data_IF_477366328786
#
_entry.id   IF_477366328786
#
_cell.length_a   1.000
_cell.length_b   1.000
_cell.length_c   1.000
_cell.angle_alpha   90.00
_cell.angle_beta   90.00
_cell.angle_gamma   90.00
#
_symmetry.space_group_name_H-M   'P 1'
#
loop_
_entity.id
_entity.type
_entity.pdbx_description
1 polymer ?
#
# COMPACT_ATOMS: atom_id res chain seq x y z
N UNK A 1 -7.29 -13.77 65.46
CA UNK A 1 -7.43 -13.88 64.18
C UNK A 1 -7.69 -12.78 63.49
N UNK A 2 -6.95 -11.76 63.24
CA UNK A 2 -7.11 -10.62 62.31
C UNK A 2 -7.27 -10.81 60.73
N UNK A 3 -7.53 -11.51 60.13
CA UNK A 3 -7.55 -11.04 58.95
C UNK A 3 -7.47 -9.99 58.10
N UNK A 4 -5.98 -9.67 57.94
CA UNK A 4 -5.69 -7.93 57.19
C UNK A 4 -6.48 -7.38 56.19
N UNK A 5 -7.06 -6.79 56.48
CA UNK A 5 -8.29 -6.01 55.61
C UNK A 5 -6.99 -5.27 54.47
N UNK A 6 -5.85 -5.08 54.33
CA UNK A 6 -4.99 -4.88 53.35
C UNK A 6 -4.77 -5.97 52.17
N UNK A 7 -5.10 -7.03 52.43
CA UNK A 7 -5.35 -8.27 51.65
C UNK A 7 -6.47 -8.40 50.75
N UNK A 8 -7.44 -7.99 51.29
CA UNK A 8 -9.14 -7.68 51.01
C UNK A 8 -8.91 -6.65 50.01
N UNK A 9 -8.52 -5.58 49.88
CA UNK A 9 -8.25 -4.41 49.45
C UNK A 9 -7.32 -4.62 47.76
N UNK A 10 -6.03 -5.71 48.13
CA UNK A 10 -5.39 -5.83 46.74
C UNK A 10 -6.02 -6.75 45.63
N UNK A 11 -6.82 -7.78 46.47
CA UNK A 11 -7.18 -9.05 45.43
C UNK A 11 -8.58 -7.75 45.01
N UNK A 12 -9.27 -7.36 45.63
CA UNK A 12 -10.00 -6.28 44.93
C UNK A 12 -9.74 -5.74 43.78
N UNK A 13 -8.18 -4.64 43.82
CA UNK A 13 -7.80 -3.76 42.88
C UNK A 13 -7.84 -4.91 41.75
N UNK A 14 -7.05 -5.92 42.11
CA UNK A 14 -6.52 -6.74 40.92
C UNK A 14 -7.84 -7.30 40.09
N UNK A 15 -8.57 -7.48 40.59
CA UNK A 15 -10.11 -8.19 39.77
C UNK A 15 -10.50 -7.49 39.18
N UNK A 16 -10.32 -5.53 39.37
CA UNK A 16 -10.74 -4.59 39.09
C UNK A 16 -9.84 -4.32 37.78
N UNK A 17 -8.54 -4.71 37.79
CA UNK A 17 -7.50 -4.12 36.66
C UNK A 17 -8.09 -5.20 35.41
N UNK A 18 -8.16 -6.70 35.95
CA UNK A 18 -8.45 -8.01 35.11
C UNK A 18 -9.89 -7.85 34.16
N UNK A 19 -10.73 -7.34 35.00
CA UNK A 19 -12.04 -6.86 34.30
C UNK A 19 -11.50 -5.96 33.25
N UNK A 20 -11.03 -4.80 33.43
CA UNK A 20 -11.28 -3.89 32.60
C UNK A 20 -10.30 -4.33 31.59
N UNK A 21 -8.74 -4.71 31.54
CA UNK A 21 -8.03 -5.04 30.61
C UNK A 21 -8.94 -6.67 29.70
N UNK A 22 -10.11 -7.31 30.02
CA UNK A 22 -10.18 -8.20 29.48
C UNK A 22 -12.08 -7.12 28.56
N UNK A 23 -12.14 -6.78 29.37
CA UNK A 23 -13.14 -5.85 28.55
C UNK A 23 -12.59 -4.56 27.04
N UNK A 24 -11.20 -4.42 27.79
CA UNK A 24 -10.82 -3.41 26.46
C UNK A 24 -10.41 -4.69 25.24
N UNK A 25 -10.16 -5.35 25.35
CA UNK A 25 -9.92 -6.94 24.84
C UNK A 25 -10.84 -7.33 23.92
N UNK A 26 -11.77 -7.72 24.64
CA UNK A 26 -13.59 -8.05 23.78
C UNK A 26 -13.50 -6.65 22.65
N UNK A 27 -13.53 -5.58 23.60
CA UNK A 27 -14.01 -4.24 22.32
C UNK A 27 -13.27 -4.32 21.25
N UNK A 28 -11.81 -4.38 21.53
CA UNK A 28 -10.92 -4.40 20.48
C UNK A 28 -11.33 -5.81 19.31
N UNK A 29 -11.68 -6.39 19.91
CA UNK A 29 -11.66 -8.05 19.29
C UNK A 29 -13.07 -7.85 18.46
N UNK A 30 -14.47 -6.94 18.75
CA UNK A 30 -15.64 -6.86 18.31
C UNK A 30 -15.29 -5.58 17.33
N UNK A 31 -14.81 -4.97 17.65
CA UNK A 31 -14.59 -3.57 16.28
C UNK A 31 -13.60 -4.33 15.26
N UNK A 32 -12.40 -5.14 15.52
CA UNK A 32 -11.99 -6.16 14.35
C UNK A 32 -12.86 -6.88 13.32
N UNK A 33 -13.77 -7.56 14.49
CA UNK A 33 -14.58 -7.93 14.09
C UNK A 33 -16.08 -7.78 12.81
N UNK A 34 -16.04 -6.71 13.63
CA UNK A 34 -17.36 -5.72 12.51
C UNK A 34 -16.48 -4.87 11.61
N UNK A 35 -15.31 -5.03 11.22
CA UNK A 35 -14.38 -4.00 10.38
C UNK A 35 -14.48 -5.14 9.45
N UNK A 36 -14.25 -6.14 10.16
CA UNK A 36 -13.88 -7.43 8.96
C UNK A 36 -15.33 -8.11 8.11
N UNK A 37 -16.33 -7.49 8.89
CA UNK A 37 -17.88 -8.09 8.42
C UNK A 37 -18.39 -6.82 7.39
N UNK A 38 -17.98 -5.67 7.84
CA UNK A 38 -18.02 -4.56 7.07
C UNK A 38 -17.40 -4.79 5.73
N UNK A 39 -15.85 -4.99 5.81
CA UNK A 39 -15.14 -5.61 4.46
C UNK A 39 -15.61 -6.54 3.88
N UNK A 40 -16.33 -7.61 4.25
CA UNK A 40 -17.02 -8.81 3.56
C UNK A 40 -18.23 -8.17 2.92
N UNK A 41 -18.87 -7.21 3.31
CA UNK A 41 -20.00 -6.86 2.98
C UNK A 41 -19.88 -5.68 1.60
N UNK A 42 -18.91 -5.09 1.27
CA UNK A 42 -18.51 -4.66 0.20
C UNK A 42 -18.70 -5.02 -0.67
N UNK A 43 -19.56 -4.87 -2.13
CA UNK A 43 -19.24 -5.08 -3.19
C UNK A 43 -18.29 -5.53 -4.02
N UNK A 44 -17.60 -6.71 -4.58
CA UNK A 44 -16.24 -6.25 -5.00
C UNK A 44 -16.15 -5.73 -6.30
N UNK A 45 -15.85 -4.97 -6.59
CA UNK A 45 -15.60 -3.85 -8.05
C UNK A 45 -15.08 -5.52 -9.04
N UNK A 46 -15.83 -5.02 -9.99
CA UNK A 46 -15.36 -5.73 -11.29
C UNK A 46 -14.71 -5.19 -11.87
N UNK A 47 -13.64 -5.85 -12.88
CA UNK A 47 -12.64 -5.53 -13.52
C UNK A 47 -11.64 -6.29 -14.34
N UNK A 48 -11.93 -5.58 -15.66
CA UNK A 48 -10.80 -6.15 -16.82
C UNK A 48 -9.58 -6.46 -17.26
N UNK A 49 -8.76 -7.17 -17.31
CA UNK A 49 -7.79 -7.29 -17.89
C UNK A 49 -7.32 -7.24 -19.15
N UNK A 50 -6.63 -5.79 -19.37
CA UNK A 50 -6.73 -5.38 -20.68
C UNK A 50 -5.16 -6.03 -20.40
N UNK A 51 -4.30 -5.36 -21.82
CA UNK A 51 -2.84 -6.24 -22.56
C UNK A 51 -2.20 -5.81 -21.43
N UNK A 52 -1.89 -4.99 -20.39
CA UNK A 52 -1.04 -3.81 -19.81
C UNK A 52 -1.15 -3.50 -18.80
N UNK A 53 -2.83 -3.62 -18.28
CA UNK A 53 -2.90 -2.86 -17.17
C UNK A 53 -5.10 -3.53 -16.78
N UNK A 54 -5.34 -3.18 -15.63
CA UNK A 54 -6.67 -3.26 -15.12
C UNK A 54 -7.38 -2.28 -15.35
N UNK A 55 -9.17 -2.38 -16.02
CA UNK A 55 -9.77 -1.34 -16.12
C UNK A 55 -11.01 -1.84 -15.31
N UNK A 56 -11.67 -1.05 -14.35
CA UNK A 56 -12.92 -1.05 -13.41
C UNK A 56 -14.09 -1.08 -14.36
N UNK A 57 -15.28 -1.87 -14.16
CA UNK A 57 -16.79 -1.58 -14.38
C UNK A 57 -16.69 0.32 -13.95
N UNK A 58 -17.80 0.68 -14.37
CA UNK A 58 -18.23 2.26 -13.74
C UNK A 58 -19.13 1.54 -12.73
N UNK A 59 -18.75 2.06 -11.42
CA UNK A 59 -19.81 1.67 -10.55
C UNK A 59 -19.41 3.30 -9.04
N UNK A 60 -19.74 3.28 -8.31
CA UNK A 60 -19.72 4.10 -7.28
C UNK A 60 -18.18 3.95 -6.43
N UNK A 61 -18.25 2.74 -6.19
CA UNK A 61 -17.43 2.22 -5.43
C UNK A 61 -15.83 2.14 -5.85
N UNK A 62 -16.25 2.13 -7.31
CA UNK A 62 -14.72 2.38 -8.51
C UNK A 62 -14.45 3.84 -8.17
N UNK A 63 -15.38 4.83 -8.24
CA UNK A 63 -14.96 6.04 -8.33
C UNK A 63 -14.25 6.66 -6.79
N UNK A 64 -15.34 6.02 -5.77
CA UNK A 64 -14.58 6.29 -4.33
C UNK A 64 -13.29 5.56 -4.60
N UNK A 65 -13.01 4.72 -4.94
CA UNK A 65 -11.07 4.11 -5.20
C UNK A 65 -10.20 5.61 -5.46
N UNK A 66 -10.92 5.89 -6.78
CA UNK A 66 -10.08 6.87 -6.75
C UNK A 66 -9.77 7.99 -6.11
N UNK A 67 -11.41 8.63 -5.51
CA UNK A 67 -11.44 9.84 -4.82
C UNK A 67 -10.98 9.65 -4.18
N UNK A 68 -11.29 9.18 -2.58
CA UNK A 68 -10.80 8.61 -1.55
C UNK A 68 -9.40 8.60 -1.48
N UNK A 69 -9.29 7.72 -1.94
CA UNK A 69 -7.31 6.56 -2.09
C UNK A 69 -6.61 6.93 -2.66
N UNK A 70 -7.16 7.36 -4.20
CA UNK A 70 -6.37 7.63 -4.60
C UNK A 70 -5.24 6.88 -5.60
N UNK A 71 -6.54 5.64 -6.26
CA UNK A 71 -5.78 4.63 -7.22
C UNK A 71 -6.03 5.12 -8.29
N UNK A 72 -5.46 4.38 -9.48
CA UNK A 72 -5.70 4.15 -10.88
C UNK A 72 -5.98 5.69 -11.44
N UNK A 73 -6.57 6.09 -12.45
CA UNK A 73 -7.04 7.03 -13.01
C UNK A 73 -7.86 7.08 -14.03
N UNK A 74 -8.55 8.06 -13.98
CA UNK A 74 -10.24 7.92 -14.30
C UNK A 74 -10.01 8.79 -15.93
N UNK A 75 -10.80 7.17 -16.89
CA UNK A 75 -10.59 7.42 -18.07
C UNK A 75 -12.09 8.21 -18.25
N UNK A 76 -12.20 9.02 -19.31
CA UNK A 76 -12.95 9.85 -20.15
C UNK A 76 -14.73 9.17 -19.95
N UNK A 77 -14.62 7.74 -20.23
CA UNK A 77 -15.97 6.94 -20.02
C UNK A 77 -16.37 6.99 -18.51
N UNK A 78 -15.52 7.14 -17.35
CA UNK A 78 -15.59 7.03 -16.18
C UNK A 78 -15.61 5.98 -15.48
N UNK A 79 -14.58 5.52 -16.36
CA UNK A 79 -13.91 4.00 -15.34
C UNK A 79 -12.64 4.00 -14.86
N UNK A 80 -12.22 3.26 -14.14
CA UNK A 80 -11.03 3.63 -13.73
C UNK A 80 -10.10 2.61 -14.17
N UNK A 81 -9.05 2.92 -14.62
CA UNK A 81 -7.28 2.45 -15.40
C UNK A 81 -6.82 2.33 -14.02
N UNK A 82 -5.87 1.15 -13.78
CA UNK A 82 -4.97 0.82 -12.90
C UNK A 82 -4.04 -0.02 -13.67
N UNK A 83 -3.18 -0.06 -12.71
CA UNK A 83 -1.69 -0.14 -13.00
C UNK A 83 -1.75 -1.84 -12.60
N UNK A 84 -0.99 -2.74 -12.99
CA UNK A 84 -1.12 -3.78 -12.53
C UNK A 84 -0.65 -3.91 -11.01
N UNK A 85 0.13 -3.22 -10.52
CA UNK A 85 0.76 -2.97 -9.10
C UNK A 85 -0.16 -3.01 -7.87
N UNK A 86 -1.17 -2.11 -8.58
CA UNK A 86 -2.37 -1.52 -7.93
C UNK A 86 -3.70 -2.39 -7.59
N UNK A 87 -4.07 -2.95 -9.25
CA UNK A 87 -4.68 -4.32 -9.56
C UNK A 87 -4.47 -5.00 -8.68
N UNK A 88 -3.24 -5.49 -8.33
CA UNK A 88 -2.55 -7.08 -7.30
C UNK A 88 -3.28 -6.26 -5.95
N UNK A 89 -2.72 -4.68 -5.40
CA UNK A 89 -3.01 -4.69 -3.93
C UNK A 89 -4.48 -4.72 -3.87
N UNK A 90 -5.28 -4.07 -4.77
CA UNK A 90 -6.86 -4.00 -4.36
C UNK A 90 -6.92 -5.36 -4.60
N UNK A 91 -7.15 -6.50 -5.20
CA UNK A 91 -6.87 -8.16 -5.31
C UNK A 91 -6.54 -8.52 -4.02
N UNK A 92 -5.87 -8.53 -3.61
CA UNK A 92 -5.46 -8.75 -1.78
C UNK A 92 -5.97 -8.34 -1.47
N UNK A 93 -6.36 -7.10 -1.01
CA UNK A 93 -7.33 -6.47 0.06
C UNK A 93 -8.93 -6.71 -0.12
N UNK A 94 -8.94 -7.79 -1.14
CA UNK A 94 -10.06 -8.02 -1.42
C UNK A 94 -11.38 -7.33 -2.22
N UNK A 95 -10.79 -5.96 -2.62
CA UNK A 95 -11.30 -4.64 -3.24
C UNK A 95 -11.97 -4.93 -5.02
N UNK A 96 -11.26 -5.49 -5.32
CA UNK A 96 -11.66 -5.66 -6.52
C UNK A 96 -11.22 -7.60 -7.19
N UNK A 97 -12.05 -7.70 -8.06
CA UNK A 97 -12.01 -9.39 -8.92
C UNK A 97 -11.73 -9.08 -10.45
N UNK A 98 -10.43 -9.28 -10.73
CA UNK A 98 -9.69 -9.29 -12.38
C UNK A 98 -10.41 -11.03 -12.79
N UNK A 99 -10.88 -10.05 -13.99
CA UNK A 99 -11.37 -11.04 -15.20
C UNK A 99 -10.16 -11.14 -16.15
N UNK A 100 -9.99 -12.09 -16.87
CA UNK A 100 -9.83 -12.45 -18.28
C UNK A 100 -10.47 -12.18 -18.97
N UNK A 101 -10.44 -12.47 -20.59
CA UNK A 101 -11.30 -12.77 -21.96
C UNK A 101 -11.89 -13.78 -21.39
N UNK A 102 -13.07 -13.75 -22.01
CA UNK A 102 -14.50 -14.76 -21.83
C UNK A 102 -14.92 -15.33 -20.24
N UNK A 103 -14.68 -14.10 -19.56
CA UNK A 103 -15.18 -13.44 -18.19
C UNK A 103 -14.66 -14.71 -17.14
N UNK A 104 -13.24 -15.79 -17.69
CA UNK A 104 -12.66 -16.26 -16.01
C UNK A 104 -11.69 -14.98 -15.54
N UNK A 105 -11.88 -15.51 -13.92
CA UNK A 105 -11.48 -14.83 -13.11
C UNK A 105 -10.25 -14.77 -12.43
N UNK A 106 -8.75 -14.24 -12.19
CA UNK A 106 -7.89 -14.39 -12.25
C UNK A 106 -7.78 -15.09 -10.83
N UNK A 107 -6.89 -15.95 -10.53
CA UNK A 107 -6.28 -15.90 -8.87
C UNK A 107 -5.24 -15.26 -8.98
N UNK A 108 -5.03 -15.04 -7.46
CA UNK A 108 -3.78 -14.10 -7.28
C UNK A 108 -2.29 -14.38 -7.94
N UNK A 109 -1.91 -15.69 -7.36
CA UNK A 109 -0.73 -16.53 -8.52
C UNK A 109 -0.87 -16.09 -9.64
N UNK A 110 -1.92 -16.80 -10.28
CA UNK A 110 -1.78 -16.18 -12.40
C UNK A 110 -1.84 -14.95 -12.46
N UNK A 111 -2.35 -13.87 -11.46
CA UNK A 111 -1.85 -12.80 -12.14
C UNK A 111 -0.87 -12.08 -11.91
N UNK A 112 -0.20 -12.48 -10.34
CA UNK A 112 1.32 -12.08 -10.35
C UNK A 112 2.46 -12.86 -11.15
N UNK A 113 2.06 -14.26 -12.33
CA UNK A 113 2.46 -14.85 -13.08
C UNK A 113 2.35 -13.70 -14.37
N UNK A 114 1.33 -13.64 -14.51
CA UNK A 114 1.40 -12.50 -15.38
C UNK A 114 1.82 -11.19 -15.59
N UNK A 115 1.91 -11.03 -14.64
CA UNK A 115 2.14 -8.87 -14.61
C UNK A 115 4.09 -9.63 -14.32
N UNK A 116 4.36 -10.29 -14.00
CA UNK A 116 6.08 -10.79 -14.00
C UNK A 116 6.29 -10.51 -15.13
N UNK A 117 6.12 -11.29 -15.93
CA UNK A 117 6.52 -11.46 -17.71
C UNK A 117 6.34 -10.16 -18.33
N UNK A 118 5.47 -8.84 -17.79
CA UNK A 118 4.74 -7.77 -18.61
C UNK A 118 5.59 -6.93 -18.05
N UNK A 119 5.84 -6.91 -16.92
CA UNK A 119 6.88 -5.64 -15.92
C UNK A 119 8.13 -5.80 -15.51
N UNK A 120 9.37 -6.15 -16.18
CA UNK A 120 10.40 -5.72 -15.54
C UNK A 120 10.39 -5.87 -14.33
N UNK A 121 10.88 -6.41 -12.89
CA UNK A 121 11.15 -6.13 -11.47
C UNK A 121 9.69 -5.72 -10.91
N UNK A 122 8.61 -6.02 -11.90
CA UNK A 122 7.08 -6.28 -10.70
C UNK A 122 7.48 -6.36 -9.61
N UNK A 123 7.88 -7.39 -8.81
CA UNK A 123 7.48 -8.46 -7.21
C UNK A 123 7.81 -6.81 -6.89
N UNK A 124 8.99 -6.64 -7.00
CA UNK A 124 10.32 -5.66 -6.15
C UNK A 124 9.33 -4.39 -6.07
N UNK A 125 9.17 -3.76 -7.50
CA UNK A 125 7.61 -2.68 -7.14
C UNK A 125 7.04 -2.83 -6.15
N UNK A 126 6.53 -4.06 -6.53
CA UNK A 126 5.35 -4.53 -5.60
C UNK A 126 5.45 -4.49 -4.34
N UNK A 127 6.78 -4.91 -3.86
CA UNK A 127 7.22 -4.88 -2.29
C UNK A 127 7.00 -3.70 -1.60
N UNK A 128 7.25 -2.95 -2.11
CA UNK A 128 7.85 -1.44 -2.08
C UNK A 128 6.02 -0.67 -2.00
N UNK A 129 5.70 -0.83 -3.20
CA UNK A 129 4.20 -0.29 -3.47
C UNK A 129 3.13 -0.89 -2.23
N UNK A 130 3.43 -1.74 -2.11
CA UNK A 130 2.42 -2.58 -0.63
C UNK A 130 2.81 -1.92 0.73
N UNK A 131 3.91 -1.76 1.11
CA UNK A 131 4.65 -1.38 2.12
C UNK A 131 3.95 -0.26 2.80
N UNK A 132 4.56 0.82 1.27
CA UNK A 132 4.14 2.72 1.65
C UNK A 132 2.61 2.42 1.54
N UNK A 133 1.70 1.48 0.67
CA UNK A 133 0.18 1.83 1.21
C UNK A 133 -0.22 0.98 2.63
N UNK A 134 0.86 0.54 3.17
CA UNK A 134 0.12 0.15 4.34
C UNK A 134 0.24 0.76 5.61
N UNK A 135 1.66 1.61 5.06
CA UNK A 135 1.82 2.75 6.30
C UNK A 135 0.70 3.90 6.30
N UNK A 136 -0.12 4.24 4.74
CA UNK A 136 -1.08 4.75 4.82
C UNK A 136 -0.70 6.13 3.89
N UNK A 137 0.71 5.81 3.28
CA UNK A 137 1.04 7.38 2.00
C UNK A 137 0.02 6.69 0.86
N UNK A 138 0.14 7.82 0.03
CA UNK A 138 -0.42 7.86 -1.02
C UNK A 138 0.57 7.68 -1.98
N UNK A 139 0.98 6.76 -2.94
CA UNK A 139 2.29 6.52 -3.90
C UNK A 139 1.05 6.43 -5.37
N UNK A 140 2.11 6.82 -6.16
CA UNK A 140 1.70 7.32 -7.61
C UNK A 140 3.12 6.71 -8.21
N UNK A 141 3.22 6.26 -9.72
CA UNK A 141 3.65 6.10 -10.65
C UNK A 141 4.56 7.39 -11.04
N UNK A 142 5.75 7.36 -11.38
CA UNK A 142 6.56 8.76 -11.69
C UNK A 142 7.44 8.36 -12.54
N UNK A 143 7.02 7.94 -13.69
CA UNK A 143 7.42 7.63 -14.97
C UNK A 143 8.24 9.04 -16.06
N UNK A 144 6.90 9.81 -15.57
CA UNK A 144 7.54 11.16 -16.00
C UNK A 144 9.08 11.98 -15.65
N UNK A 145 8.99 11.64 -14.30
CA UNK A 145 10.57 11.84 -14.00
C UNK A 145 11.60 11.29 -14.03
N UNK A 146 11.81 9.76 -14.48
CA UNK A 146 12.56 8.48 -14.67
C UNK A 146 12.55 8.04 -13.18
N UNK A 147 11.90 8.22 -13.07
CA UNK A 147 11.55 7.11 -11.54
C UNK A 147 10.72 5.81 -11.42
N UNK A 148 10.62 4.86 -10.79
CA UNK A 148 9.29 4.43 -10.40
C UNK A 148 8.15 4.74 -9.22
N UNK A 149 8.20 5.67 -8.36
CA UNK A 149 7.54 6.39 -8.02
C UNK A 149 7.68 7.32 -7.26
N UNK A 150 6.38 7.73 -6.98
CA UNK A 150 6.46 9.70 -5.82
C UNK A 150 5.68 9.03 -5.01
N UNK A 151 5.91 9.56 -3.55
CA UNK A 151 5.18 9.53 -2.56
C UNK A 151 4.38 10.81 -1.97
N UNK A 152 3.73 10.92 -1.33
CA UNK A 152 2.88 12.17 -0.92
C UNK A 152 2.67 11.87 0.60
N UNK A 153 2.55 12.85 1.67
CA UNK A 153 3.13 12.71 2.97
C UNK A 153 1.69 12.60 3.22
N UNK A 154 1.63 11.92 4.46
CA UNK A 154 0.31 11.49 5.23
C UNK A 154 -1.17 12.53 5.00
N UNK A 155 -2.43 12.28 4.21
CA UNK A 155 -3.19 13.27 4.24
C UNK A 155 -3.20 14.14 3.33
N UNK A 156 -2.07 14.32 2.52
CA UNK A 156 -2.29 15.19 0.98
C UNK A 156 -2.53 14.19 -0.32
N UNK A 157 -3.29 14.54 -0.50
CA UNK A 157 -3.86 14.33 -2.19
C UNK A 157 -2.85 14.77 -3.18
N UNK A 158 -2.69 14.13 -4.29
CA UNK A 158 -2.34 14.47 -5.51
C UNK A 158 -3.06 15.99 -6.08
N UNK A 159 -2.68 16.51 -6.25
CA UNK A 159 -3.25 18.15 -6.78
C UNK A 159 -3.27 18.93 -5.72
N UNK A 160 -3.21 18.77 -4.48
CA UNK A 160 -3.55 19.39 -3.28
C UNK A 160 -1.71 20.10 -2.79
N UNK A 161 -1.12 19.09 -2.48
CA UNK A 161 0.45 19.36 -3.16
C UNK A 161 1.61 18.77 -3.20
N UNK A 162 2.54 19.02 -3.53
CA UNK A 162 3.83 17.95 -4.27
C UNK A 162 4.11 16.69 -3.75
N UNK A 163 4.51 15.46 -4.30
CA UNK A 163 4.95 14.57 -3.50
C UNK A 163 6.69 15.23 -2.92
N UNK A 164 6.31 14.50 -1.78
CA UNK A 164 7.79 14.84 -0.73
C UNK A 164 8.92 13.63 -1.33
N UNK A 165 8.63 12.45 -2.01
CA UNK A 165 9.70 11.80 -2.38
C UNK A 165 9.53 10.97 -3.68
N UNK A 166 10.84 10.95 -4.06
CA UNK A 166 10.70 9.77 -5.57
C UNK A 166 11.27 8.69 -4.89
N UNK A 167 10.93 7.50 -4.80
CA UNK A 167 11.06 6.21 -4.55
C UNK A 167 11.85 5.35 -6.06
N UNK A 168 13.12 4.44 -5.80
CA UNK A 168 13.60 3.84 -6.79
C UNK A 168 13.41 2.07 -5.40
N UNK A 169 12.74 1.14 -6.05
CA UNK A 169 12.75 -0.10 -5.61
C UNK A 169 13.81 -0.79 -6.27
N UNK A 170 14.29 -1.75 -5.35
CA UNK A 170 15.97 -2.29 -5.57
C UNK A 170 15.81 -3.50 -4.72
N UNK A 171 16.53 -4.60 -5.12
CA UNK A 171 16.39 -5.77 -4.64
C UNK A 171 17.85 -5.74 -4.04
N UNK A 172 18.15 -6.55 -2.63
CA UNK A 172 19.41 -6.35 -1.95
C UNK A 172 20.09 -6.86 -2.53
N UNK A 173 20.21 -8.00 -3.29
CA UNK A 173 21.62 -8.89 -4.33
C UNK A 173 21.33 -8.28 -4.91
N UNK A 174 20.89 -6.93 -5.42
CA UNK A 174 21.42 -6.03 -6.97
C UNK A 174 22.75 -4.90 -6.72
N UNK A 175 23.00 -4.67 -7.95
CA UNK A 175 24.26 -3.38 -7.69
C UNK A 175 23.50 -2.72 -8.27
N UNK A 176 24.36 -1.35 -7.87
CA UNK A 176 23.80 0.33 -7.87
C UNK A 176 25.18 0.99 -8.40
N UNK A 177 24.76 1.15 -9.86
CA UNK A 177 26.99 1.86 -10.01
C UNK A 177 26.44 3.76 -9.28
N UNK A 178 27.87 4.11 -9.33
CA UNK A 178 27.64 5.62 -8.67
C UNK A 178 27.25 6.28 -9.85
N UNK A 179 27.34 6.23 -11.09
CA UNK A 179 26.21 7.05 -11.68
C UNK A 179 24.86 6.94 -12.40
N UNK A 180 24.64 5.85 -12.21
CA UNK A 180 23.17 5.74 -11.97
C UNK A 180 22.84 5.94 -10.55
N UNK A 181 23.26 5.99 -9.04
CA UNK A 181 22.93 6.34 -8.37
C UNK A 181 22.84 7.95 -8.50
N UNK A 182 24.22 8.39 -9.27
CA UNK A 182 24.24 10.30 -9.23
C UNK A 182 23.15 10.58 -9.95
N UNK A 183 22.70 10.05 -11.08
CA UNK A 183 21.77 10.29 -11.81
C UNK A 183 20.17 10.28 -11.02
N UNK A 184 19.85 9.41 -10.19
CA UNK A 184 19.16 9.59 -9.22
C UNK A 184 18.57 10.43 -8.38
N UNK A 185 19.88 10.56 -7.46
CA UNK A 185 20.03 11.67 -6.75
C UNK A 185 19.51 13.19 -7.45
N UNK A 186 20.12 13.37 -9.08
CA UNK A 186 19.99 14.69 -9.64
C UNK A 186 18.20 14.98 -10.38
N UNK A 187 17.57 13.43 -10.48
CA UNK A 187 16.41 13.71 -10.76
C UNK A 187 15.44 14.16 -9.23
N UNK A 188 16.19 13.49 -8.27
CA UNK A 188 15.39 14.02 -7.32
C UNK A 188 15.47 15.79 -6.71
N UNK A 189 16.70 15.92 -6.82
CA UNK A 189 16.58 17.43 -6.81
C UNK A 189 16.14 18.44 -7.78
N UNK A 190 16.34 18.12 -8.73
CA UNK A 190 15.84 18.80 -9.53
C UNK A 190 14.11 18.44 -10.00
N UNK A 191 13.32 17.76 -9.27
CA UNK A 191 12.22 17.63 -9.19
C UNK A 191 11.87 18.43 -8.08
N UNK A 192 12.68 19.27 -7.14
CA UNK A 192 12.54 19.25 -6.23
C UNK A 192 12.04 18.48 -4.79
N UNK A 193 12.67 17.12 -4.67
CA UNK A 193 11.56 15.92 -3.91
C UNK A 193 12.96 15.40 -3.64
N UNK A 194 13.50 14.73 -2.28
CA UNK A 194 13.74 13.76 -1.64
C UNK A 194 14.11 12.66 -2.49
N UNK A 195 15.07 11.64 -2.53
CA UNK A 195 15.44 10.58 -2.55
C UNK A 195 15.40 9.66 -2.10
N UNK A 196 14.18 8.34 -1.85
CA UNK A 196 14.10 7.71 -1.46
C UNK A 196 14.38 6.28 -1.74
N UNK A 197 15.26 5.03 -1.36
CA UNK A 197 15.47 3.73 -1.98
C UNK A 197 15.25 2.79 -0.83
N UNK A 198 14.04 2.25 -1.70
CA UNK A 198 13.54 0.96 -1.33
C UNK A 198 13.72 -0.54 -1.49
N UNK A 199 14.95 -0.65 -0.45
CA UNK A 199 15.41 -2.14 -0.40
C UNK A 199 14.56 -3.07 -0.49
N UNK A 200 14.37 -4.29 -1.45
CA UNK A 200 13.69 -5.34 -0.32
C UNK A 200 14.50 -6.28 -0.77
N UNK A 201 14.44 -7.67 0.51
CA UNK A 201 14.97 -8.82 0.97
C UNK A 201 14.76 -10.24 0.75
N UNK A 202 15.09 -11.21 0.65
CA UNK A 202 14.45 -12.51 -0.05
C UNK A 202 12.81 -12.80 0.98
N UNK A 203 12.63 -11.62 2.70
CA UNK A 203 11.58 -12.36 2.75
C UNK A 203 10.77 -11.28 2.64
N UNK A 204 10.94 -10.39 1.45
CA UNK A 204 10.15 -9.59 1.06
C UNK A 204 9.42 -8.35 1.57
N UNK A 205 10.65 -8.11 2.77
CA UNK A 205 10.14 -6.80 3.79
C UNK A 205 11.43 -5.96 3.07
N UNK A 206 10.67 -4.39 3.39
CA UNK A 206 11.16 -3.22 2.94
C UNK A 206 12.41 -2.66 3.39
N UNK A 207 13.41 -2.10 3.51
CA UNK A 207 14.23 -1.11 4.49
C UNK A 207 14.51 0.30 3.46
N UNK A 208 14.19 1.15 4.41
CA UNK A 208 14.25 2.37 3.39
C UNK A 208 15.47 3.49 3.50
N UNK A 209 15.84 3.96 3.24
CA UNK A 209 17.23 5.07 3.14
C UNK A 209 16.90 6.22 2.27
N UNK A 210 16.93 7.36 2.80
CA UNK A 210 16.71 9.05 2.52
C UNK A 210 18.10 9.31 1.71
N UNK A 211 18.10 9.63 1.06
CA UNK A 211 19.42 10.39 0.20
C UNK A 211 19.24 11.82 -0.32
N UNK A 212 20.56 12.38 0.55
CA UNK A 212 20.00 13.80 0.06
C UNK A 212 21.91 14.19 -0.54
N UNK A 213 21.24 15.12 -1.47
CA UNK A 213 22.86 15.73 -2.27
C UNK A 213 22.73 17.07 -1.72
N UNK A 214 23.86 16.95 -1.28
CA UNK A 214 24.36 18.72 -0.42
C UNK A 214 25.75 19.10 -1.37
N UNK A 215 25.35 20.89 -0.81
CA UNK A 215 26.94 21.21 -1.48
C UNK A 215 27.66 21.36 -0.16
N UNK A 216 28.56 21.03 0.34
CA UNK A 216 29.65 21.23 1.44
C UNK A 216 29.65 22.71 1.19
#
# INVERSE_FOLDING_TARGET
MQINQEQLTNNNLFKLTTNTLILKMAKKKKKAAIKKAAEEKSAKIRADFLTDRVVTEISDEARELFNQSRYGTQLDSGKIQLSLIEALYLMEKGKIEIYKTKNKQFKPEEFIKKAKKLEPNFWVRYCVFRDIRNRGYIIKTALKFGADFRVYDRGIKPGEDHARWIIYPVYEGSTLTWHEFAGKNRVAHSTRKRLLIGVVDDENDVSYWECRWIRP
#
